data_IF_914735331625
#
_entry.id   IF_914735331625
#
_cell.length_a   1.000
_cell.length_b   1.000
_cell.length_c   1.000
_cell.angle_alpha   90.00
_cell.angle_beta   90.00
_cell.angle_gamma   90.00
#
_symmetry.space_group_name_H-M   'P 1'
#
loop_
_entity.id
_entity.type
_entity.pdbx_description
1 polymer ?
#
# COMPACT_ATOMS: atom_id res chain seq x y z
N UNK A 1 -19.91 -28.53 -11.22
CA UNK A 1 -20.06 -27.43 -10.46
C UNK A 1 -18.75 -26.61 -10.23
N UNK A 2 -18.68 -25.57 -10.63
CA UNK A 2 -16.96 -24.75 -9.96
C UNK A 2 -17.81 -23.85 -8.97
N UNK A 3 -16.73 -23.58 -7.66
CA UNK A 3 -16.85 -22.88 -6.53
C UNK A 3 -15.78 -22.05 -6.68
N UNK A 4 -16.25 -20.55 -6.83
CA UNK A 4 -15.13 -19.88 -6.52
C UNK A 4 -15.45 -19.41 -4.69
N UNK A 5 -14.42 -18.80 -3.48
CA UNK A 5 -14.01 -18.54 -2.98
C UNK A 5 -13.15 -17.31 -2.83
N UNK A 6 -13.73 -15.95 -2.63
CA UNK A 6 -12.37 -15.39 -2.57
C UNK A 6 -12.48 -14.37 -1.41
N UNK A 7 -12.20 -13.88 -0.34
CA UNK A 7 -11.97 -13.02 0.74
C UNK A 7 -11.86 -11.61 0.71
N UNK A 8 -11.18 -11.53 -0.53
CA UNK A 8 -10.79 -10.16 -0.87
C UNK A 8 -11.97 -9.58 -1.37
N UNK A 9 -12.46 -8.23 -0.89
CA UNK A 9 -12.95 -6.97 -1.74
C UNK A 9 -12.51 -6.52 -2.38
N UNK A 10 -13.11 -6.04 -3.74
CA UNK A 10 -12.63 -5.83 -4.96
C UNK A 10 -13.49 -4.22 -5.93
N UNK A 11 -12.64 -2.71 -4.90
CA UNK A 11 -13.31 -2.07 -6.04
C UNK A 11 -12.84 -1.74 -7.22
N UNK A 12 -13.49 -1.95 -7.81
CA UNK A 12 -13.15 -1.69 -9.78
C UNK A 12 -13.90 -0.12 -10.83
N UNK A 13 -13.18 0.44 -10.87
CA UNK A 13 -13.55 1.35 -11.86
C UNK A 13 -13.32 2.89 -11.53
N UNK A 14 -13.15 3.81 -12.74
CA UNK A 14 -13.06 4.96 -11.96
C UNK A 14 -13.24 5.46 -11.09
N UNK A 15 -12.12 5.93 -10.39
CA UNK A 15 -12.44 6.64 -8.96
C UNK A 15 -12.27 5.80 -8.02
N UNK A 16 -12.21 4.48 -8.41
CA UNK A 16 -11.93 3.80 -7.31
C UNK A 16 -11.10 3.76 -5.74
N UNK A 17 -10.19 4.80 -6.48
CA UNK A 17 -9.33 4.92 -5.20
C UNK A 17 -9.90 5.73 -4.35
N UNK A 18 -10.69 6.41 -4.65
CA UNK A 18 -11.75 7.55 -3.52
C UNK A 18 -11.93 6.42 -2.31
N UNK A 19 -12.40 5.38 -2.05
CA UNK A 19 -12.61 4.30 -1.36
C UNK A 19 -11.68 4.73 -0.44
N UNK A 20 -10.36 4.54 -0.71
CA UNK A 20 -9.02 4.77 0.17
C UNK A 20 -9.10 5.70 0.89
N UNK A 21 -10.00 6.98 1.24
CA UNK A 21 -10.87 7.89 2.27
C UNK A 21 -11.33 7.24 3.09
N UNK A 22 -11.53 6.08 2.96
CA UNK A 22 -12.68 5.35 4.11
C UNK A 22 -11.58 5.38 5.07
N UNK A 23 -10.38 5.16 5.40
CA UNK A 23 -9.00 4.97 6.01
C UNK A 23 -8.85 5.86 6.94
N UNK A 24 -9.76 6.24 7.74
CA UNK A 24 -9.48 6.67 8.83
C UNK A 24 -8.90 6.36 9.98
N UNK A 25 -7.95 7.41 10.75
CA UNK A 25 -7.25 7.09 11.57
C UNK A 25 -6.14 5.92 11.67
N UNK A 26 -5.87 5.78 10.71
CA UNK A 26 -4.57 3.85 10.22
C UNK A 26 -3.34 4.60 10.19
N UNK A 27 -2.98 3.63 10.36
CA UNK A 27 -1.53 3.91 10.01
C UNK A 27 -0.60 3.30 8.49
N UNK A 28 -1.22 3.84 8.00
CA UNK A 28 -1.29 3.27 6.14
C UNK A 28 0.38 3.01 5.75
N UNK A 29 0.66 1.61 5.45
CA UNK A 29 2.42 1.59 5.54
C UNK A 29 2.47 0.72 3.37
N UNK A 30 2.66 1.99 2.74
CA UNK A 30 2.62 1.93 1.47
C UNK A 30 3.87 1.02 0.97
N UNK A 31 4.15 -0.42 0.59
CA UNK A 31 4.62 -0.92 -0.03
C UNK A 31 4.49 -0.53 -1.83
N UNK A 32 5.86 -0.20 -2.43
CA UNK A 32 5.95 -0.08 -3.70
C UNK A 32 7.33 -0.40 -4.22
N UNK A 33 7.51 0.11 -5.48
CA UNK A 33 8.63 0.20 -6.21
C UNK A 33 9.15 1.71 -6.40
N UNK A 34 10.60 1.90 -6.54
CA UNK A 34 11.05 3.17 -7.03
C UNK A 34 10.22 4.11 -8.25
N UNK A 35 10.10 3.12 -8.94
CA UNK A 35 9.32 3.84 -10.44
C UNK A 35 8.11 4.58 -10.31
N UNK A 36 7.23 4.15 -9.19
CA UNK A 36 5.38 4.70 -8.80
C UNK A 36 5.66 5.68 -8.15
N UNK A 37 7.43 5.69 -7.43
CA UNK A 37 7.58 7.04 -6.66
C UNK A 37 7.69 7.82 -7.88
N UNK A 38 8.88 7.72 -8.68
CA UNK A 38 9.61 8.33 -9.58
C UNK A 38 8.29 9.42 -10.56
N UNK A 39 7.42 8.25 -11.10
CA UNK A 39 6.04 8.16 -11.59
C UNK A 39 5.24 9.15 -11.52
N UNK A 40 5.60 9.97 -9.81
CA UNK A 40 4.27 10.63 -9.16
C UNK A 40 2.80 9.75 -8.47
N UNK A 41 3.09 8.41 -9.66
CA UNK A 41 1.43 7.55 -9.10
C UNK A 41 1.11 7.87 -7.56
N UNK A 42 2.51 7.76 -6.96
CA UNK A 42 2.09 7.35 -5.50
C UNK A 42 1.49 8.72 -4.80
N UNK A 43 1.65 9.92 -5.60
CA UNK A 43 0.49 10.98 -5.08
C UNK A 43 -0.73 10.90 -5.03
N UNK A 44 -1.62 10.14 -6.26
CA UNK A 44 -2.48 9.52 -6.66
C UNK A 44 -3.35 8.65 -5.32
N UNK A 45 -2.21 8.12 -4.61
CA UNK A 45 -2.97 7.28 -3.32
C UNK A 45 -2.49 8.23 -2.28
N UNK A 46 -1.92 9.23 -1.87
CA UNK A 46 -1.42 9.21 -0.75
C UNK A 46 -2.82 10.82 -0.47
N UNK A 47 -2.96 11.11 -1.59
CA UNK A 47 -4.37 12.01 -1.89
C UNK A 47 -5.39 11.72 -1.29
N UNK A 48 -5.56 10.54 -1.24
CA UNK A 48 -6.70 9.64 -0.59
C UNK A 48 -6.70 9.80 0.67
N UNK A 49 -5.70 9.45 1.62
CA UNK A 49 -5.10 9.29 2.79
C UNK A 49 -4.68 10.25 3.86
N UNK A 50 -5.58 11.06 3.52
CA UNK A 50 -5.43 12.82 4.10
C UNK A 50 -5.73 12.83 5.47
N UNK A 51 -6.68 11.88 6.22
CA UNK A 51 -7.21 11.15 7.14
C UNK A 51 -6.68 10.33 8.37
N UNK A 52 -5.76 9.76 7.29
CA UNK A 52 -4.36 8.77 7.96
C UNK A 52 -3.00 9.32 7.69
N UNK A 53 -1.86 8.80 9.01
CA UNK A 53 -0.28 8.96 8.67
C UNK A 53 -0.58 7.86 7.73
N UNK A 54 0.94 7.83 6.78
CA UNK A 54 1.24 7.23 6.00
C UNK A 54 2.91 7.27 6.23
N UNK A 55 3.79 6.40 5.64
CA UNK A 55 4.98 6.17 5.07
C UNK A 55 4.84 5.13 4.08
N UNK A 56 6.08 5.60 3.00
CA UNK A 56 6.48 4.81 1.48
C UNK A 56 7.71 4.16 1.58
N UNK A 57 7.69 2.45 1.76
CA UNK A 57 8.97 1.74 1.49
C UNK A 57 8.64 1.46 -0.23
N UNK A 58 9.90 2.10 -0.31
CA UNK A 58 10.10 1.64 -2.08
C UNK A 58 10.98 0.49 -2.59
N UNK A 59 11.76 0.02 -1.68
CA UNK A 59 13.26 0.10 -1.88
C UNK A 59 12.87 -1.54 -2.27
N UNK A 60 12.27 -1.86 -3.04
CA UNK A 60 11.43 -3.23 -3.61
C UNK A 60 12.19 -3.49 -5.35
N UNK A 61 12.50 -4.73 -5.63
CA UNK A 61 12.71 -4.97 -6.83
C UNK A 61 11.97 -6.18 -7.08
N UNK A 62 11.38 -6.75 -8.87
CA UNK A 62 11.71 -7.86 -9.02
C UNK A 62 12.33 -9.38 -8.33
N UNK A 63 11.58 -10.01 -7.57
CA UNK A 63 11.36 -11.09 -6.73
C UNK A 63 12.62 -10.35 -6.03
N UNK A 64 12.26 -9.87 -4.31
CA UNK A 64 12.71 -9.27 -3.87
C UNK A 64 13.41 -10.50 -2.86
N UNK A 65 15.01 -9.98 -2.65
CA UNK A 65 15.71 -10.87 -1.89
C UNK A 65 15.41 -10.31 -0.49
N UNK A 66 15.84 -11.93 0.58
CA UNK A 66 15.39 -11.65 1.81
C UNK A 66 15.60 -10.53 2.94
N UNK A 67 17.14 -10.00 2.27
CA UNK A 67 17.33 -8.49 3.19
C UNK A 67 16.53 -7.52 2.92
N UNK A 68 15.82 -7.57 1.95
CA UNK A 68 14.76 -6.48 1.42
C UNK A 68 13.48 -6.57 2.11
N UNK A 69 13.47 -7.82 2.39
CA UNK A 69 12.51 -8.14 2.83
C UNK A 69 12.38 -8.02 4.57
N UNK A 70 13.49 -8.43 5.17
CA UNK A 70 13.73 -7.88 6.68
C UNK A 70 13.41 -6.16 6.17
N UNK A 71 14.10 -5.87 5.70
CA UNK A 71 13.96 -4.00 5.73
C UNK A 71 12.63 -3.67 5.75
N UNK A 72 12.05 -4.31 5.19
CA UNK A 72 10.92 -3.94 4.95
C UNK A 72 9.66 -3.79 6.36
N UNK A 73 10.19 -4.94 6.91
CA UNK A 73 9.34 -5.85 8.11
C UNK A 73 10.08 -4.91 9.25
N UNK A 74 11.09 -4.94 8.75
CA UNK A 74 11.97 -3.56 10.22
C UNK A 74 11.26 -2.10 10.39
N UNK A 75 11.02 -1.71 8.65
CA UNK A 75 10.57 -0.11 8.71
C UNK A 75 8.88 -0.40 9.20
N UNK A 76 8.51 -1.09 8.93
CA UNK A 76 6.72 -1.31 9.24
C UNK A 76 6.69 -1.74 10.65
N UNK A 77 7.43 -2.45 11.25
CA UNK A 77 7.35 -2.16 13.09
C UNK A 77 8.08 -1.22 12.99
N UNK A 78 8.99 0.00 12.86
CA UNK A 78 9.10 0.77 13.56
C UNK A 78 8.02 1.83 13.33
N UNK A 79 7.55 1.69 11.97
CA UNK A 79 6.25 2.98 11.40
C UNK A 79 5.01 2.14 12.08
N UNK A 80 4.94 0.38 12.90
CA UNK A 80 3.81 0.48 13.82
C UNK A 80 2.45 0.47 12.58
N UNK A 81 2.49 -0.01 11.18
CA UNK A 81 1.66 0.10 10.28
C UNK A 81 0.45 -0.33 10.52
N UNK A 82 -0.89 -0.30 9.89
CA UNK A 82 -1.77 -1.33 10.69
C UNK A 82 -2.96 -1.39 9.70
N UNK A 83 -2.46 -0.83 8.37
CA UNK A 83 -2.81 -0.90 7.14
C UNK A 83 -2.02 -1.16 6.05
#
# INVERSE_FOLDING_TARGET
MKTIHFPTELWVGEGALANLETLHDRRVFIVTDPFMVDSGFVNEVTKHLTKSEWQIFSDIIPDPPIDKIAAGIKHLATFQGDT
#
